data_IF_968608915007
#
_entry.id   IF_968608915007
#
_cell.length_a   1.000
_cell.length_b   1.000
_cell.length_c   1.000
_cell.angle_alpha   90.00
_cell.angle_beta   90.00
_cell.angle_gamma   90.00
#
_symmetry.space_group_name_H-M   'P 1'
#
loop_
_entity.id
_entity.type
_entity.pdbx_description
1 polymer ?
#
# COMPACT_ATOMS: atom_id res chain seq x y z
N UNK A 1 -26.04 -6.43 -1.04
CA UNK A 1 -25.68 -4.64 -1.21
C UNK A 1 -23.87 -5.11 -0.88
N UNK A 2 -23.01 -4.09 -1.87
CA UNK A 2 -21.65 -4.66 -1.72
C UNK A 2 -21.46 -3.51 -0.66
N UNK A 3 -20.53 -3.90 0.71
CA UNK A 3 -19.71 -2.98 1.73
C UNK A 3 -18.54 -2.99 1.23
N UNK A 4 -17.40 -1.70 1.85
CA UNK A 4 -16.02 -1.57 1.97
C UNK A 4 -15.98 -0.92 3.43
N UNK A 5 -15.16 -1.90 3.86
CA UNK A 5 -14.53 -1.23 5.25
C UNK A 5 -12.92 -0.58 5.27
N UNK A 6 -13.33 0.59 5.73
CA UNK A 6 -11.83 1.36 5.85
C UNK A 6 -10.82 0.61 7.34
N UNK A 7 -9.21 0.74 7.11
CA UNK A 7 -8.44 -0.16 8.13
C UNK A 7 -8.92 0.69 9.70
N UNK A 8 -9.44 1.53 9.62
CA UNK A 8 -10.20 2.36 11.13
C UNK A 8 -11.50 1.14 11.57
N UNK A 9 -12.14 0.33 10.84
CA UNK A 9 -13.22 -0.32 10.89
C UNK A 9 -14.24 0.04 10.86
N UNK A 10 -14.73 1.80 10.58
CA UNK A 10 -16.10 2.65 9.64
C UNK A 10 -15.88 1.71 7.98
N UNK A 11 -16.89 2.09 7.78
CA UNK A 11 -17.19 1.79 6.32
C UNK A 11 -17.22 2.78 5.45
N UNK A 12 -17.18 2.67 4.36
CA UNK A 12 -17.33 3.42 3.19
C UNK A 12 -18.49 4.14 3.23
N UNK A 13 -19.18 5.02 3.08
CA UNK A 13 -20.28 5.68 2.92
C UNK A 13 -21.36 5.13 2.07
N UNK A 14 -22.89 4.33 2.48
CA UNK A 14 -22.97 3.13 1.59
C UNK A 14 -24.11 3.73 0.20
N UNK A 15 -23.60 5.30 -0.11
CA UNK A 15 -24.14 5.79 -0.99
C UNK A 15 -22.79 6.03 -2.00
N UNK A 16 -21.56 5.13 -2.05
CA UNK A 16 -20.61 5.00 -2.83
C UNK A 16 -20.94 4.77 -4.53
N UNK A 17 -20.03 5.39 -5.20
CA UNK A 17 -20.19 5.16 -6.42
C UNK A 17 -18.65 4.46 -7.07
N UNK A 18 -18.47 3.36 -7.83
CA UNK A 18 -17.54 2.85 -8.53
C UNK A 18 -17.42 3.55 -10.01
N UNK A 19 -16.58 4.71 -9.92
CA UNK A 19 -16.06 5.78 -10.66
C UNK A 19 -15.64 5.31 -11.83
N UNK A 20 -14.63 4.32 -11.75
CA UNK A 20 -13.43 4.13 -12.79
C UNK A 20 -13.33 2.55 -11.88
N UNK A 21 -13.39 1.38 -13.17
CA UNK A 21 -12.26 0.40 -13.29
C UNK A 21 -11.42 0.65 -14.51
N UNK A 22 -10.16 -0.32 -14.39
CA UNK A 22 -8.90 0.17 -15.12
C UNK A 22 -8.13 -0.74 -15.00
N UNK A 23 -6.54 -0.26 -15.72
CA UNK A 23 -5.47 -1.20 -15.40
C UNK A 23 -4.27 0.12 -15.18
N UNK A 24 -3.82 -0.30 -14.11
CA UNK A 24 -2.47 1.17 -13.70
C UNK A 24 -1.19 0.06 -14.46
N UNK A 25 -0.47 0.99 -15.43
CA UNK A 25 0.87 0.37 -15.59
C UNK A 25 1.64 1.26 -14.86
N UNK A 26 3.03 0.88 -13.90
CA UNK A 26 4.17 2.04 -13.37
C UNK A 26 4.85 1.34 -13.49
N UNK A 27 5.79 2.26 -14.50
CA UNK A 27 7.40 1.82 -14.81
C UNK A 27 8.18 2.91 -14.93
N UNK A 28 9.30 2.32 -13.65
CA UNK A 28 10.27 3.06 -12.66
C UNK A 28 11.35 2.62 -12.45
N UNK A 29 12.50 3.55 -12.07
CA UNK A 29 13.67 3.15 -11.66
C UNK A 29 13.68 3.27 -10.05
N UNK A 30 13.82 1.95 -9.24
CA UNK A 30 14.16 1.95 -7.87
C UNK A 30 15.25 2.48 -7.29
N UNK A 31 15.56 2.74 -6.45
CA UNK A 31 16.73 3.44 -5.87
C UNK A 31 18.01 2.83 -5.46
N UNK A 32 18.15 1.70 -6.31
CA UNK A 32 19.41 0.75 -6.50
C UNK A 32 19.82 0.89 -7.91
N UNK A 33 19.02 1.62 -8.76
CA UNK A 33 18.70 1.84 -10.36
C UNK A 33 18.20 0.38 -11.02
N UNK A 34 17.41 -0.25 -10.39
CA UNK A 34 16.63 -1.27 -11.28
C UNK A 34 15.50 -0.99 -11.66
N UNK A 35 15.49 -1.02 -13.01
CA UNK A 35 14.52 -1.07 -14.08
C UNK A 35 13.20 -1.79 -13.44
N UNK A 36 12.01 -1.50 -13.29
CA UNK A 36 10.87 -1.74 -12.55
C UNK A 36 9.49 -1.63 -13.48
N UNK A 37 8.93 -2.89 -13.28
CA UNK A 37 7.60 -2.59 -14.13
C UNK A 37 6.52 -3.29 -13.69
N UNK A 38 5.26 -2.73 -13.13
CA UNK A 38 3.85 -2.85 -11.85
C UNK A 38 3.17 -2.86 -12.47
N UNK A 39 2.20 -3.47 -12.91
CA UNK A 39 0.68 -3.36 -13.06
C UNK A 39 -0.14 -3.71 -11.82
N UNK A 40 -1.67 -3.06 -11.85
CA UNK A 40 -2.54 -2.56 -10.53
C UNK A 40 -3.49 -2.89 -11.56
N UNK A 41 -4.83 -3.71 -11.00
CA UNK A 41 -6.39 -3.68 -11.24
C UNK A 41 -6.41 -2.51 -10.41
N UNK A 42 -7.20 -1.19 -11.11
CA UNK A 42 -7.66 0.24 -9.93
C UNK A 42 -8.98 0.07 -10.36
N UNK A 43 -9.68 0.19 -8.95
CA UNK A 43 -11.35 0.62 -8.56
C UNK A 43 -10.85 1.93 -8.19
N UNK A 44 -11.80 3.09 -8.76
CA UNK A 44 -12.03 4.32 -7.72
C UNK A 44 -13.66 4.63 -6.89
N UNK A 45 -13.66 4.62 -5.81
CA UNK A 45 -14.32 4.79 -5.11
C UNK A 45 -14.48 6.33 -4.48
N UNK A 46 -16.12 7.11 -4.78
CA UNK A 46 -16.38 8.06 -4.97
C UNK A 46 -17.98 8.34 -4.22
N UNK A 47 -18.03 8.98 -2.99
CA UNK A 47 -19.61 9.48 -2.81
C UNK A 47 -19.89 10.95 -2.72
N UNK A 48 -21.02 10.87 -3.65
CA UNK A 48 -21.06 11.47 -4.43
C UNK A 48 -22.76 12.06 -2.88
N UNK A 49 -23.47 13.15 -2.97
CA UNK A 49 -24.67 13.85 -2.86
C UNK A 49 -26.15 12.45 -2.85
N UNK A 50 -25.94 11.70 -3.56
CA UNK A 50 -27.04 10.99 -3.74
C UNK A 50 -27.00 9.94 -3.27
N UNK A 51 -27.66 9.92 -1.71
CA UNK A 51 -27.84 9.24 -0.88
C UNK A 51 -28.89 8.21 -0.41
N UNK A 52 -29.26 7.76 -2.00
CA UNK A 52 -30.31 6.86 -2.37
C UNK A 52 -29.75 5.85 -2.83
N UNK A 53 -28.58 6.48 -3.84
CA UNK A 53 -27.65 5.38 -4.40
C UNK A 53 -26.81 3.93 -3.77
N UNK A 54 -27.25 2.81 -4.08
CA UNK A 54 -26.71 1.98 -3.77
C UNK A 54 -26.46 0.92 -4.88
N UNK A 55 -25.08 0.30 -4.75
CA UNK A 55 -24.29 -0.61 -5.28
C UNK A 55 -24.75 -1.94 -5.18
N UNK A 56 -25.22 -2.70 -6.35
CA UNK A 56 -25.53 -4.25 -5.70
C UNK A 56 -24.65 -5.12 -6.86
N UNK A 57 -24.36 -6.42 -6.16
CA UNK A 57 -22.93 -7.41 -6.49
C UNK A 57 -22.97 -7.41 -8.28
N UNK A 58 -24.38 -7.50 -8.45
CA UNK A 58 -24.67 -8.08 -10.14
C UNK A 58 -23.82 -6.24 -11.13
N UNK A 59 -24.52 -5.13 -10.88
CA UNK A 59 -23.57 -3.96 -11.14
C UNK A 59 -22.69 -3.95 -11.19
N UNK A 60 -21.75 -4.30 -9.95
CA UNK A 60 -20.01 -4.19 -9.69
C UNK A 60 -19.56 -5.62 -11.41
N UNK A 61 -20.24 -6.55 -10.95
CA UNK A 61 -19.93 -8.00 -11.43
C UNK A 61 -19.87 -7.28 -12.99
N UNK A 62 -21.00 -6.55 -13.63
CA UNK A 62 -20.93 -6.29 -14.78
C UNK A 62 -19.96 -4.91 -15.43
N UNK A 63 -19.86 -4.12 -14.75
CA UNK A 63 -18.65 -2.86 -14.44
C UNK A 63 -17.34 -3.96 -14.77
N UNK A 64 -16.68 -4.66 -13.65
CA UNK A 64 -15.84 -5.50 -13.89
C UNK A 64 -15.71 -6.21 -15.22
N UNK A 65 -17.04 -7.39 -15.08
CA UNK A 65 -16.97 -8.26 -16.61
C UNK A 65 -16.22 -6.70 -18.06
N UNK A 66 -16.97 -5.59 -18.09
CA UNK A 66 -17.41 -5.21 -19.50
C UNK A 66 -15.76 -4.27 -18.82
N UNK A 67 -15.12 -4.30 -17.97
CA UNK A 67 -13.74 -3.41 -18.15
C UNK A 67 -12.60 -4.72 -18.36
N UNK A 68 -12.51 -6.08 -18.24
CA UNK A 68 -12.10 -7.10 -17.97
C UNK A 68 -12.12 -7.31 -20.17
N UNK A 69 -13.81 -7.27 -20.72
CA UNK A 69 -13.32 -7.00 -22.04
C UNK A 69 -13.57 -6.75 -22.93
N UNK A 70 -13.24 -4.91 -22.59
CA UNK A 70 -12.77 -3.58 -23.13
C UNK A 70 -11.09 -3.72 -22.94
N UNK A 71 -10.86 -3.85 -22.02
CA UNK A 71 -9.45 -3.02 -21.78
C UNK A 71 -8.51 -4.41 -21.62
N UNK A 72 -9.07 -5.88 -21.49
CA UNK A 72 -7.98 -7.04 -21.71
C UNK A 72 -7.35 -6.84 -20.42
N UNK A 73 -7.70 -6.74 -18.97
CA UNK A 73 -7.12 -6.62 -17.48
C UNK A 73 -7.23 -7.85 -17.70
N UNK A 74 -5.63 -8.15 -17.02
CA UNK A 74 -5.04 -9.36 -16.36
C UNK A 74 -5.47 -9.00 -14.89
N UNK A 75 -5.11 -10.37 -14.36
CA UNK A 75 -5.26 -10.61 -13.03
C UNK A 75 -4.56 -10.27 -12.21
N UNK A 76 -4.59 -8.94 -12.00
CA UNK A 76 -3.42 -8.14 -11.24
C UNK A 76 -3.73 -8.01 -9.60
N UNK A 77 -3.04 -7.78 -8.79
CA UNK A 77 -3.33 -6.86 -7.50
C UNK A 77 -4.47 -5.63 -7.73
N UNK A 78 -5.54 -5.74 -7.00
CA UNK A 78 -6.28 -4.91 -7.07
C UNK A 78 -5.80 -3.31 -5.69
N UNK A 79 -6.06 -2.43 -6.09
CA UNK A 79 -5.39 -1.21 -5.74
C UNK A 79 -7.08 -0.21 -6.18
N UNK A 80 -7.71 0.00 -4.75
CA UNK A 80 -8.17 0.94 -4.51
C UNK A 80 -8.22 2.45 -4.08
N UNK A 81 -8.57 2.95 -5.07
CA UNK A 81 -8.82 5.01 -4.50
C UNK A 81 -10.08 5.17 -4.19
N UNK A 82 -9.76 6.07 -3.07
CA UNK A 82 -11.19 6.43 -2.20
C UNK A 82 -10.62 7.78 -1.86
N UNK A 83 -11.85 9.24 -2.23
CA UNK A 83 -11.66 10.54 -1.75
C UNK A 83 -11.83 10.23 -0.47
N UNK A 84 -11.02 11.07 0.14
CA UNK A 84 -11.01 11.22 1.71
C UNK A 84 -10.97 12.80 1.26
N UNK A 85 -11.11 13.38 2.76
CA UNK A 85 -11.44 14.67 3.25
C UNK A 85 -10.46 16.00 2.49
N UNK A 86 -9.11 15.62 2.22
CA UNK A 86 -8.23 16.41 1.74
C UNK A 86 -7.59 15.30 0.12
N UNK A 87 -7.43 14.46 0.12
CA UNK A 87 -6.55 14.15 -1.05
C UNK A 87 -7.12 12.21 -1.14
N UNK A 88 -6.90 11.86 -2.51
CA UNK A 88 -7.00 10.38 -3.00
C UNK A 88 -6.35 9.70 -2.00
N UNK A 89 -7.07 8.70 -1.27
CA UNK A 89 -6.27 7.50 -0.58
C UNK A 89 -5.98 6.31 -1.23
N UNK A 90 -4.81 5.36 -1.30
CA UNK A 90 -4.68 4.29 -1.61
C UNK A 90 -4.84 3.31 -0.80
N UNK A 91 -5.58 2.27 -1.32
CA UNK A 91 -5.44 1.16 -0.15
C UNK A 91 -5.42 -0.60 -1.08
N UNK A 92 -4.85 -1.25 -0.23
CA UNK A 92 -4.86 -2.75 -0.92
C UNK A 92 -6.64 -3.18 -0.44
N UNK A 93 -6.81 -4.59 -0.79
CA UNK A 93 -7.83 -4.92 -0.83
C UNK A 93 -8.36 -6.62 -0.59
N UNK A 94 -8.92 -6.69 0.60
CA UNK A 94 -9.46 -8.12 1.26
C UNK A 94 -10.28 -8.37 1.24
N UNK A 95 -10.79 -9.89 1.39
CA UNK A 95 -12.24 -10.21 1.18
C UNK A 95 -12.46 -10.64 2.38
N UNK A 96 -13.27 -10.87 3.27
CA UNK A 96 -13.63 -11.52 4.89
C UNK A 96 -14.39 -12.76 4.68
N UNK A 97 -15.26 -12.72 3.51
CA UNK A 97 -16.61 -13.59 3.06
C UNK A 97 -17.78 -12.85 3.54
N UNK A 98 -17.81 -11.72 3.76
CA UNK A 98 -18.56 -11.32 3.50
C UNK A 98 -18.96 -9.68 3.17
N UNK A 99 -17.48 -8.86 3.54
CA UNK A 99 -17.20 -7.31 3.31
C UNK A 99 -15.92 -7.36 2.78
N UNK A 100 -15.80 -6.29 1.79
CA UNK A 100 -14.41 -5.65 1.24
C UNK A 100 -13.92 -5.04 2.25
N UNK A 101 -12.58 -5.49 2.67
CA UNK A 101 -11.75 -4.70 3.73
C UNK A 101 -10.80 -4.31 2.76
N UNK A 102 -10.48 -3.03 2.84
CA UNK A 102 -9.51 -2.18 2.41
C UNK A 102 -8.36 -2.22 3.54
N UNK A 103 -7.42 -2.50 2.89
CA UNK A 103 -6.17 -2.61 3.65
C UNK A 103 -5.49 -1.45 3.67
N UNK A 104 -4.42 -0.96 4.47
CA UNK A 104 -3.13 -0.05 4.48
C UNK A 104 -2.09 -0.27 3.55
N UNK A 105 -1.22 0.57 3.10
CA UNK A 105 -0.38 0.58 1.89
C UNK A 105 0.85 0.80 2.25
N UNK A 106 1.54 0.99 2.50
CA UNK A 106 2.96 0.90 2.89
C UNK A 106 3.90 0.82 1.76
N UNK A 107 4.87 2.18 1.61
CA UNK A 107 5.92 2.13 0.68
C UNK A 107 7.12 1.44 1.23
N UNK A 108 8.39 0.41 0.31
CA UNK A 108 9.17 -0.22 0.84
C UNK A 108 10.24 -0.14 0.24
N UNK A 109 11.39 0.03 0.44
CA UNK A 109 12.90 0.18 0.00
C UNK A 109 13.09 -1.38 -0.66
N UNK A 110 12.67 -1.29 -2.18
CA UNK A 110 12.43 -2.52 -3.16
C UNK A 110 14.38 -2.87 -3.62
N UNK A 111 15.05 -2.05 -3.46
CA UNK A 111 16.26 -2.22 -3.31
C UNK A 111 17.69 -2.26 -2.30
N UNK A 112 17.20 -3.19 -1.33
CA UNK A 112 17.42 -3.06 0.05
C UNK A 112 18.88 -3.64 0.11
N UNK A 113 19.29 -4.31 -0.79
CA UNK A 113 20.55 -5.12 -0.93
C UNK A 113 21.46 -4.23 -2.04
N UNK A 114 21.13 -3.24 -2.87
CA UNK A 114 21.66 -2.68 -3.52
C UNK A 114 21.69 -0.85 -3.19
N UNK A 115 21.02 -0.62 -2.11
CA UNK A 115 20.56 1.15 -1.82
C UNK A 115 21.69 1.63 -0.87
N UNK A 116 22.79 0.81 -0.33
CA UNK A 116 24.18 1.21 0.96
C UNK A 116 23.43 1.74 1.84
N UNK A 117 22.58 0.97 2.16
CA UNK A 117 21.94 1.38 3.83
C UNK A 117 22.65 -0.21 4.85
N UNK A 118 23.65 -0.15 5.29
CA UNK A 118 24.05 -1.34 6.23
C UNK A 118 23.14 -2.26 6.89
N UNK A 119 23.37 -3.43 6.49
CA UNK A 119 22.17 -4.14 7.31
C UNK A 119 22.11 -3.53 9.03
N UNK A 120 21.09 -3.50 9.37
CA UNK A 120 21.73 -3.09 11.24
C UNK A 120 22.15 -4.35 11.72
N UNK A 121 23.37 -4.56 11.87
CA UNK A 121 24.20 -5.71 12.64
C UNK A 121 23.61 -5.74 14.32
N UNK A 122 23.13 -6.36 14.66
CA UNK A 122 22.20 -6.42 15.99
C UNK A 122 23.88 -6.74 16.82
N UNK A 123 23.99 -5.98 17.28
CA UNK A 123 25.16 -6.14 18.44
C UNK A 123 24.60 -6.22 19.54
N UNK A 124 25.30 -7.92 19.95
CA UNK A 124 24.88 -8.30 21.26
C UNK A 124 25.47 -7.80 22.37
N UNK A 125 24.48 -6.86 23.12
CA UNK A 125 25.24 -6.03 24.31
C UNK A 125 26.17 -6.77 25.14
N UNK A 126 26.11 -8.31 25.19
CA UNK A 126 26.78 -9.41 25.87
C UNK A 126 28.03 -9.05 25.94
N UNK A 127 28.34 -8.47 24.68
CA UNK A 127 29.97 -8.59 24.10
C UNK A 127 30.32 -6.94 24.42
N UNK A 128 29.86 -5.99 25.35
CA UNK A 128 30.24 -4.52 25.31
C UNK A 128 30.93 -4.68 26.60
N UNK A 129 30.49 -5.26 27.40
CA UNK A 129 31.52 -5.60 28.95
C UNK A 129 32.62 -6.96 28.98
N UNK A 130 33.14 -6.99 28.04
CA UNK A 130 34.33 -7.59 28.02
C UNK A 130 35.42 -6.66 26.98
N UNK A 131 35.56 -5.29 26.85
CA UNK A 131 36.47 -4.44 26.49
C UNK A 131 36.60 -3.70 27.54
N UNK A 132 36.83 -3.48 29.03
CA UNK A 132 37.44 -2.75 30.12
C UNK A 132 39.41 -2.48 29.47
N UNK A 133 39.70 -2.47 28.61
CA UNK A 133 41.00 -2.23 28.43
C UNK A 133 41.40 -0.55 27.61
N UNK A 134 41.55 0.49 29.04
CA UNK A 134 42.26 1.25 29.14
C UNK A 134 42.35 2.48 27.73
N UNK A 135 41.84 3.13 27.77
CA UNK A 135 41.35 4.43 27.37
C UNK A 135 41.62 5.79 28.92
N UNK A 136 43.06 6.32 29.19
CA UNK A 136 43.33 7.02 30.08
C UNK A 136 44.05 7.10 31.18
N UNK A 137 45.44 6.78 30.53
CA UNK A 137 46.84 6.76 31.40
C UNK A 137 46.22 8.88 31.91
N UNK A 138 46.75 8.86 33.62
CA UNK A 138 46.78 10.47 33.63
C UNK A 138 48.06 11.14 33.16
N UNK A 139 48.19 11.69 32.41
CA UNK A 139 49.50 12.60 31.55
C UNK A 139 48.93 12.66 30.68
N UNK A 140 48.28 12.38 29.35
CA UNK A 140 48.23 12.54 28.27
C UNK A 140 47.22 13.70 28.29
N UNK A 141 47.66 14.66 27.58
CA UNK A 141 46.53 15.29 26.89
C UNK A 141 45.76 15.51 26.34
N UNK A 142 44.55 15.45 26.20
CA UNK A 142 43.79 15.10 24.99
C UNK A 142 43.40 16.85 24.92
N UNK A 143 43.53 16.95 23.13
CA UNK A 143 42.87 18.05 22.70
C UNK A 143 41.44 17.74 21.99
#
# INVERSE_FOLDING_TARGET
>A
MVNFKLPNGKFVEPHFHVTEVGEITKHFIDCGGVERFEKKVSFQLWSADDYDHRIHPEKLLQIINLSQDKLGIGNHEVEIEYQGAESIQKYGLDYDGKDFNLTSMETACLASDACGIPEKVKVDLSNLAASTSNCCSPGGGCC
#
